data_IF_996798178415
#
_entry.id   IF_996798178415
#
_cell.length_a   1.000
_cell.length_b   1.000
_cell.length_c   1.000
_cell.angle_alpha   90.00
_cell.angle_beta   90.00
_cell.angle_gamma   90.00
#
_symmetry.space_group_name_H-M   'P 1'
#
loop_
_entity.id
_entity.type
_entity.pdbx_description
1 polymer ?
#
# COMPACT_ATOMS: atom_id res chain seq x y z
N UNK A 1 5.42 24.87 17.24
CA UNK A 1 6.93 24.10 16.88
C UNK A 1 7.20 23.34 15.48
N UNK A 2 8.46 24.15 14.75
CA UNK A 2 9.13 23.88 13.34
C UNK A 2 8.51 22.40 13.01
N UNK A 3 8.00 22.34 11.98
CA UNK A 3 8.01 20.76 11.39
C UNK A 3 9.50 20.93 11.02
N UNK A 4 10.01 19.18 10.78
CA UNK A 4 11.25 18.74 10.17
C UNK A 4 10.97 18.84 9.10
N UNK A 5 11.71 19.40 7.89
CA UNK A 5 11.66 19.25 6.77
C UNK A 5 12.34 17.73 6.12
N UNK A 6 11.87 17.21 4.99
CA UNK A 6 12.47 15.85 4.72
C UNK A 6 14.01 16.51 4.15
N UNK A 7 14.24 17.30 4.00
CA UNK A 7 15.31 18.13 3.28
C UNK A 7 16.27 19.10 4.29
N UNK A 8 16.26 17.99 5.40
CA UNK A 8 16.75 19.11 6.32
C UNK A 8 18.51 19.00 6.89
N UNK A 9 19.46 19.22 7.50
CA UNK A 9 20.71 18.85 7.27
C UNK A 9 21.36 17.39 7.63
N UNK A 10 22.27 16.73 7.08
CA UNK A 10 22.58 15.58 7.04
C UNK A 10 23.34 15.44 8.44
N UNK A 11 23.20 14.43 9.32
CA UNK A 11 24.23 14.03 10.07
C UNK A 11 25.64 13.33 9.25
N UNK A 12 26.38 14.05 9.66
CA UNK A 12 28.07 13.04 9.24
C UNK A 12 28.11 12.32 9.35
N UNK A 13 27.47 11.74 10.61
CA UNK A 13 27.96 10.22 11.16
C UNK A 13 26.90 9.32 10.28
N UNK A 14 25.83 9.49 9.71
CA UNK A 14 25.02 9.13 9.39
C UNK A 14 25.78 8.90 8.11
N UNK A 15 25.83 9.90 6.83
CA UNK A 15 26.56 10.15 5.85
C UNK A 15 27.74 8.58 6.02
N UNK A 16 28.80 8.78 6.71
CA UNK A 16 30.06 7.45 7.70
C UNK A 16 29.18 6.72 7.46
N UNK A 17 28.29 6.57 8.09
CA UNK A 17 27.94 5.00 8.50
C UNK A 17 27.30 4.45 7.43
N UNK A 18 26.73 4.81 6.47
CA UNK A 18 26.22 4.37 5.28
C UNK A 18 27.42 4.49 4.15
N UNK A 19 28.67 4.67 4.43
CA UNK A 19 29.62 4.94 2.94
C UNK A 19 28.78 6.01 2.18
N UNK A 20 28.40 7.27 2.25
CA UNK A 20 27.33 8.44 1.80
C UNK A 20 28.10 9.55 1.39
N UNK A 21 29.69 9.39 2.24
CA UNK A 21 30.20 10.19 2.49
C UNK A 21 31.07 10.90 1.33
N UNK A 22 31.15 9.96 0.05
CA UNK A 22 31.81 9.82 -0.77
C UNK A 22 31.38 10.05 -1.89
N UNK A 23 30.25 9.97 -2.36
CA UNK A 23 28.68 10.06 -2.59
C UNK A 23 28.62 11.30 -3.33
N UNK A 24 27.99 11.82 -4.80
CA UNK A 24 27.80 13.28 -4.96
C UNK A 24 26.53 13.67 -4.27
N UNK A 25 26.69 15.14 -4.13
CA UNK A 25 25.85 15.61 -3.54
C UNK A 25 24.87 16.63 -4.53
N UNK A 26 23.93 16.39 -4.79
CA UNK A 26 22.87 17.12 -5.72
C UNK A 26 22.15 18.49 -4.68
N UNK A 27 21.26 19.54 -5.57
CA UNK A 27 20.46 20.36 -5.44
C UNK A 27 19.18 20.31 -6.15
N UNK A 28 17.97 19.91 -5.30
CA UNK A 28 16.74 19.55 -5.62
C UNK A 28 15.85 20.99 -5.71
N UNK A 29 14.85 21.85 -6.27
CA UNK A 29 14.49 22.57 -6.41
C UNK A 29 12.95 22.40 -5.66
N UNK A 30 13.15 23.46 -4.29
CA UNK A 30 12.12 23.59 -3.67
C UNK A 30 10.92 24.31 -3.54
N UNK A 31 9.73 23.60 -3.11
CA UNK A 31 8.43 24.65 -3.34
C UNK A 31 8.83 26.23 -3.44
N UNK A 32 9.99 26.51 -1.83
CA UNK A 32 9.87 27.77 -1.56
C UNK A 32 11.31 28.50 -2.23
N UNK A 33 11.43 28.12 -3.58
CA UNK A 33 12.10 28.57 -4.45
C UNK A 33 13.81 28.37 -4.15
N UNK A 34 13.96 27.11 -3.06
CA UNK A 34 15.04 27.27 -2.05
C UNK A 34 15.54 25.67 -2.96
N UNK A 35 17.19 26.19 -2.89
CA UNK A 35 17.76 24.53 -3.03
C UNK A 35 18.42 23.46 -1.88
N UNK A 36 17.60 22.64 -1.92
CA UNK A 36 17.92 21.47 -0.68
C UNK A 36 18.60 19.76 -1.44
N UNK A 37 19.61 20.14 -0.36
CA UNK A 37 20.66 18.89 -0.57
C UNK A 37 19.92 17.65 -0.23
N UNK A 38 20.62 16.48 -1.62
CA UNK A 38 20.21 15.20 -1.28
C UNK A 38 21.42 14.53 -1.96
N UNK A 39 22.00 13.51 -1.42
CA UNK A 39 22.93 12.41 -1.59
C UNK A 39 22.59 11.66 -3.60
N UNK A 40 23.34 11.42 -4.58
CA UNK A 40 22.43 10.44 -4.96
C UNK A 40 23.94 9.31 -5.04
N UNK A 41 23.71 7.98 -4.66
CA UNK A 41 24.51 7.31 -5.00
C UNK A 41 24.26 6.37 -6.41
N UNK A 42 25.06 5.42 -6.81
CA UNK A 42 25.17 4.51 -7.42
C UNK A 42 24.76 3.14 -6.79
N UNK A 43 24.92 3.08 -5.86
CA UNK A 43 25.07 1.87 -5.16
C UNK A 43 23.57 1.56 -4.55
N UNK A 44 22.59 0.81 -5.22
CA UNK A 44 21.63 0.09 -4.67
C UNK A 44 21.56 -0.83 -3.47
N UNK A 45 22.71 -0.95 -3.37
CA UNK A 45 22.73 -2.06 -1.55
C UNK A 45 22.67 -0.83 -0.61
N UNK A 46 23.25 0.86 -0.88
CA UNK A 46 23.37 1.34 -0.04
C UNK A 46 22.09 1.90 0.58
N UNK A 47 21.07 2.26 -1.01
CA UNK A 47 19.58 2.76 -0.59
C UNK A 47 18.75 1.25 0.10
N UNK A 48 18.77 0.24 -0.74
CA UNK A 48 18.39 -0.96 -0.38
C UNK A 48 18.29 -0.98 1.61
N UNK A 49 19.60 -0.99 2.08
CA UNK A 49 19.85 -0.91 3.64
C UNK A 49 18.76 -0.03 3.90
N UNK A 50 19.11 1.34 3.43
CA UNK A 50 18.20 2.52 4.37
C UNK A 50 16.72 1.92 4.78
N UNK A 51 16.23 1.91 2.99
CA UNK A 51 14.75 1.53 2.41
C UNK A 51 14.46 0.04 3.63
N UNK A 52 15.25 -0.83 3.95
CA UNK A 52 14.63 -2.02 4.88
C UNK A 52 15.23 -1.64 5.88
N UNK A 53 15.71 -0.65 6.75
CA UNK A 53 15.55 -0.22 7.78
C UNK A 53 14.64 0.67 8.54
N UNK A 54 14.02 1.67 7.24
CA UNK A 54 13.06 2.49 7.90
C UNK A 54 11.40 1.66 7.74
N UNK A 55 11.25 0.42 6.64
CA UNK A 55 10.39 -0.63 6.42
C UNK A 55 10.43 -1.63 7.76
N UNK A 56 11.15 -2.10 8.22
CA UNK A 56 11.68 -3.18 8.84
C UNK A 56 10.89 -2.63 10.89
N UNK A 57 9.63 -3.11 11.38
CA UNK A 57 9.55 -3.35 12.21
C UNK A 57 10.87 -3.38 13.24
N UNK A 58 11.33 -2.44 14.41
CA UNK A 58 11.85 -3.21 15.45
C UNK A 58 11.05 -3.61 17.28
N UNK A 59 10.60 -2.42 16.73
CA UNK A 59 9.25 -2.87 17.98
C UNK A 59 8.34 -4.15 17.96
N UNK A 60 8.41 -5.13 18.50
CA UNK A 60 7.33 -5.93 18.71
C UNK A 60 6.41 -6.14 19.55
N UNK A 61 5.07 -7.09 19.49
CA UNK A 61 4.02 -7.24 20.47
C UNK A 61 3.54 -6.05 21.85
N UNK A 62 3.17 -4.56 21.70
CA UNK A 62 3.08 -4.03 21.96
C UNK A 62 3.98 -3.22 22.85
N UNK A 63 5.24 -3.33 22.53
CA UNK A 63 6.50 -2.86 22.52
C UNK A 63 6.59 -1.24 23.26
N UNK A 64 5.89 -0.94 21.81
CA UNK A 64 5.92 0.47 21.55
C UNK A 64 4.53 1.25 22.55
N UNK A 65 3.74 0.42 23.32
CA UNK A 65 2.19 1.25 23.96
C UNK A 65 3.17 1.60 25.14
N UNK A 66 4.43 0.92 25.68
CA UNK A 66 4.78 1.47 26.90
C UNK A 66 5.91 3.10 26.35
N UNK A 67 5.71 3.27 25.10
CA UNK A 67 6.54 4.73 24.38
C UNK A 67 5.48 5.89 24.76
N UNK A 68 5.88 6.97 24.75
CA UNK A 68 4.82 8.04 24.89
C UNK A 68 4.87 9.04 23.91
N UNK A 69 6.03 9.09 22.65
CA UNK A 69 6.20 10.27 21.33
C UNK A 69 6.32 9.51 20.14
N UNK A 70 5.78 9.52 19.39
CA UNK A 70 6.03 8.69 18.17
C UNK A 70 6.05 9.91 17.02
N UNK A 71 6.99 9.26 15.72
CA UNK A 71 7.03 10.39 14.19
C UNK A 71 6.59 9.56 13.52
N UNK A 72 5.54 10.10 12.61
CA UNK A 72 5.11 9.17 11.32
C UNK A 72 5.72 9.79 10.17
N UNK A 73 6.13 8.81 9.58
CA UNK A 73 6.85 9.32 8.40
C UNK A 73 6.19 9.71 7.12
N UNK A 74 6.97 10.85 6.55
CA UNK A 74 6.47 11.70 5.54
C UNK A 74 5.63 10.76 4.53
N UNK A 75 4.28 11.59 3.78
CA UNK A 75 3.46 10.77 2.83
C UNK A 75 3.18 9.52 3.51
N UNK A 76 2.97 9.18 4.22
CA UNK A 76 2.42 8.52 4.92
C UNK A 76 0.61 7.84 4.22
N UNK A 77 0.09 6.87 3.73
CA UNK A 77 -1.23 6.93 3.03
C UNK A 77 -2.52 7.23 4.20
N UNK A 78 -2.18 6.58 5.15
CA UNK A 78 -3.12 6.93 6.26
C UNK A 78 -3.02 8.25 6.69
N UNK A 79 -4.23 9.17 7.57
CA UNK A 79 -4.41 10.66 7.98
C UNK A 79 -3.82 10.18 8.84
N UNK A 80 -2.91 11.57 9.46
CA UNK A 80 -2.73 12.04 11.22
C UNK A 80 -3.73 12.21 11.38
N UNK A 81 -4.75 12.51 11.13
CA UNK A 81 -5.34 12.48 12.67
C UNK A 81 -6.27 11.06 12.86
N UNK A 82 -6.20 9.96 12.22
CA UNK A 82 -6.73 8.63 12.09
C UNK A 82 -5.25 7.60 12.84
N UNK A 83 -4.15 8.18 12.71
CA UNK A 83 -2.94 7.56 12.98
C UNK A 83 -3.06 8.28 14.72
N UNK A 84 -3.43 9.78 14.80
CA UNK A 84 -3.31 10.46 16.17
C UNK A 84 -4.42 9.65 17.03
N UNK A 85 -5.50 9.38 16.65
CA UNK A 85 -6.61 9.04 17.15
C UNK A 85 -6.45 7.53 17.71
N UNK A 86 -5.67 6.67 17.11
CA UNK A 86 -5.21 5.03 17.52
C UNK A 86 -3.88 5.63 18.69
N UNK A 87 -3.13 6.30 17.95
CA UNK A 87 -1.89 6.69 18.77
C UNK A 87 -2.60 7.06 20.41
N UNK A 88 -3.65 7.40 20.47
CA UNK A 88 -4.03 8.22 22.04
C UNK A 88 -5.17 7.18 22.49
N UNK A 89 -5.51 6.15 22.03
CA UNK A 89 -5.94 5.19 22.43
C UNK A 89 -4.59 4.68 23.38
N UNK A 90 -3.34 4.49 23.27
CA UNK A 90 -2.40 4.44 23.90
C UNK A 90 -1.49 5.29 24.98
N UNK A 91 -1.86 6.38 24.80
CA UNK A 91 -1.38 7.51 25.41
C UNK A 91 0.28 7.66 24.86
N UNK A 92 -0.06 8.09 23.73
CA UNK A 92 1.35 7.72 22.82
C UNK A 92 0.78 9.62 22.27
N UNK A 93 1.59 10.55 22.09
CA UNK A 93 1.34 11.65 21.45
C UNK A 93 2.63 11.78 20.47
N UNK A 94 1.73 12.40 19.29
CA UNK A 94 2.49 11.76 17.75
C UNK A 94 3.22 13.79 17.69
N UNK A 95 4.56 13.36 16.94
CA UNK A 95 5.53 14.91 17.74
C UNK A 95 5.88 15.05 15.94
N UNK A 96 6.06 16.07 15.55
CA UNK A 96 6.58 16.33 14.09
C UNK A 96 7.91 16.72 14.22
N UNK A 97 9.01 16.05 15.28
CA UNK A 97 10.22 15.79 15.24
C UNK A 97 10.39 14.48 15.54
N UNK A 98 11.58 14.20 14.74
CA UNK A 98 11.92 12.65 15.25
C UNK A 98 12.89 12.36 15.89
N UNK A 99 13.70 13.58 16.21
CA UNK A 99 14.72 13.53 17.15
C UNK A 99 13.92 13.35 19.12
N UNK A 100 12.83 14.09 19.02
CA UNK A 100 11.98 13.79 20.30
C UNK A 100 11.35 12.62 20.56
N UNK A 101 11.14 12.17 19.61
CA UNK A 101 10.22 10.44 19.26
C UNK A 101 11.36 9.53 19.87
N UNK A 102 10.23 8.74 20.47
CA UNK A 102 10.81 7.30 21.21
C UNK A 102 10.92 6.28 20.10
N UNK A 103 9.54 6.30 19.20
CA UNK A 103 9.64 5.76 17.90
C UNK A 103 9.41 6.15 16.56
N UNK A 104 9.53 5.27 15.84
CA UNK A 104 8.70 6.31 14.36
C UNK A 104 7.63 4.99 13.77
N UNK A 105 6.44 5.68 13.13
CA UNK A 105 5.35 4.75 12.26
C UNK A 105 5.74 5.02 10.92
N UNK A 106 5.93 3.95 10.73
CA UNK A 106 6.83 3.71 9.39
C UNK A 106 4.96 2.97 7.95
N UNK A 107 5.58 3.20 6.49
CA UNK A 107 4.40 2.50 5.84
C UNK A 107 5.52 2.46 4.76
N UNK A 108 4.92 1.37 3.62
CA UNK A 108 5.77 1.05 2.35
C UNK A 108 5.80 2.17 1.37
N UNK A 109 4.73 3.39 1.78
CA UNK A 109 5.07 4.86 0.68
C UNK A 109 5.89 5.67 0.80
N UNK A 110 7.26 5.83 1.57
CA UNK A 110 8.05 6.27 1.70
C UNK A 110 9.11 6.72 0.56
N UNK A 111 9.56 5.63 -0.35
CA UNK A 111 9.62 5.57 -1.51
C UNK A 111 9.36 5.72 -2.59
N UNK A 112 9.35 6.43 -3.84
CA UNK A 112 8.90 6.55 -5.06
C UNK A 112 10.10 6.86 -6.24
N UNK A 113 9.37 6.06 -7.47
CA UNK A 113 10.45 6.41 -8.61
C UNK A 113 10.06 7.08 -9.26
N UNK A 114 10.75 7.58 -9.83
CA UNK A 114 10.81 9.32 -11.09
C UNK A 114 11.78 9.33 -12.11
N UNK A 115 10.84 9.24 -13.40
CA UNK A 115 11.56 9.29 -14.80
C UNK A 115 11.95 10.58 -15.16
N UNK A 116 12.57 10.94 -16.21
CA UNK A 116 12.68 11.95 -17.33
C UNK A 116 12.31 13.31 -17.01
N UNK A 117 12.88 13.37 -16.16
CA UNK A 117 13.12 15.01 -15.53
C UNK A 117 11.15 15.02 -14.63
N UNK A 118 10.67 14.09 -14.72
CA UNK A 118 9.24 14.34 -13.84
C UNK A 118 9.42 14.81 -12.47
N UNK A 119 8.59 16.01 -11.67
CA UNK A 119 8.92 16.68 -10.69
C UNK A 119 9.00 15.54 -9.24
N UNK A 120 10.36 15.85 -8.81
CA UNK A 120 10.97 15.26 -7.72
C UNK A 120 9.99 15.70 -6.49
N UNK A 121 8.99 14.91 -5.91
CA UNK A 121 8.27 15.15 -4.40
C UNK A 121 8.80 15.59 -3.33
N UNK A 122 8.45 16.26 -3.00
CA UNK A 122 9.45 17.06 -1.48
C UNK A 122 9.49 16.19 0.05
N UNK A 123 7.87 15.36 -0.48
CA UNK A 123 7.15 14.13 0.42
C UNK A 123 7.91 12.97 0.74
N UNK A 124 9.00 12.61 -0.58
CA UNK A 124 9.56 11.79 -0.89
C UNK A 124 10.66 11.49 -0.39
N UNK A 125 11.31 10.39 0.50
CA UNK A 125 12.38 10.19 1.30
C UNK A 125 13.45 9.93 0.74
N UNK A 126 13.20 8.51 -0.47
CA UNK A 126 14.12 7.69 -0.97
C UNK A 126 13.47 7.70 -2.57
N UNK A 127 14.39 7.98 -3.37
CA UNK A 127 14.20 7.85 -4.69
C UNK A 127 14.73 6.95 -5.57
N UNK A 128 13.96 6.50 -6.66
CA UNK A 128 14.98 5.78 -8.01
C UNK A 128 14.70 7.13 -9.18
N UNK A 129 16.21 7.47 -9.74
CA UNK A 129 15.88 8.15 -10.48
C UNK A 129 16.79 7.74 -11.42
N UNK A 130 15.87 7.47 -13.01
CA UNK A 130 16.52 7.43 -14.49
C UNK A 130 16.15 8.22 -15.51
N UNK A 131 17.08 7.82 -16.92
CA UNK A 131 16.72 8.78 -18.08
C UNK A 131 16.80 7.55 -19.20
N UNK A 132 16.56 6.70 -18.82
CA UNK A 132 16.70 6.12 -20.21
C UNK A 132 16.52 4.14 -19.48
N UNK A 133 15.25 3.44 -20.73
CA UNK A 133 15.28 2.40 -19.91
C UNK A 133 15.60 1.39 -21.56
N UNK A 134 16.15 0.10 -20.87
CA UNK A 134 16.46 -0.38 -21.95
C UNK A 134 15.75 -1.95 -22.30
N UNK A 135 14.93 -2.18 -23.47
CA UNK A 135 14.23 -2.97 -23.32
C UNK A 135 14.91 -4.39 -24.52
N UNK A 136 14.17 -5.15 -23.84
CA UNK A 136 14.08 -6.67 -24.27
C UNK A 136 13.47 -7.34 -25.54
N UNK A 137 12.34 -6.87 -25.00
CA UNK A 137 11.14 -7.35 -26.12
C UNK A 137 9.90 -6.07 -26.42
N UNK A 138 9.19 -6.20 -27.54
CA UNK A 138 8.24 -5.52 -27.55
C UNK A 138 6.67 -6.12 -27.88
N UNK A 139 7.04 -7.56 -27.74
CA UNK A 139 5.89 -8.50 -27.97
C UNK A 139 5.41 -8.34 -29.14
N UNK A 140 6.35 -8.50 -30.15
CA UNK A 140 5.71 -8.67 -31.72
C UNK A 140 5.70 -7.45 -32.46
N UNK A 141 5.88 -6.08 -32.05
CA UNK A 141 5.22 -4.91 -32.41
C UNK A 141 6.51 -4.13 -33.45
N UNK A 142 7.94 -4.09 -32.66
CA UNK A 142 8.65 -4.15 -33.27
C UNK A 142 10.36 -5.25 -33.96
N UNK A 143 9.58 -6.13 -35.06
CA UNK A 143 10.05 -7.59 -34.68
C UNK A 143 12.13 -6.77 -35.06
N UNK A 144 12.52 -5.93 -35.61
CA UNK A 144 13.36 -5.87 -35.84
C UNK A 144 14.14 -5.78 -34.26
N UNK A 145 13.41 -5.07 -33.03
CA UNK A 145 13.97 -5.27 -31.27
C UNK A 145 13.89 -6.53 -31.54
N UNK A 146 12.72 -7.19 -31.41
CA UNK A 146 12.39 -8.22 -30.88
C UNK A 146 13.59 -9.71 -31.59
N UNK A 147 13.82 -9.57 -32.64
CA UNK A 147 14.99 -10.49 -33.51
C UNK A 147 16.52 -10.14 -33.35
N UNK A 148 16.31 -8.86 -32.59
CA UNK A 148 17.76 -8.46 -32.37
C UNK A 148 19.01 -9.30 -31.76
N UNK A 149 18.27 -9.61 -30.92
CA UNK A 149 19.04 -10.14 -29.53
C UNK A 149 20.00 -9.08 -28.65
N UNK A 150 19.48 -8.10 -29.23
CA UNK A 150 20.09 -6.70 -28.05
C UNK A 150 18.85 -6.23 -27.43
N UNK A 151 19.04 -5.42 -25.97
CA UNK A 151 18.89 -4.46 -25.75
C UNK A 151 19.12 -3.25 -25.75
N UNK A 152 17.26 -2.65 -26.45
CA UNK A 152 17.11 -1.88 -27.33
C UNK A 152 16.89 -0.28 -26.73
N UNK A 153 17.77 0.82 -27.06
CA UNK A 153 17.18 1.71 -25.61
C UNK A 153 15.78 2.67 -26.22
N UNK A 154 15.08 2.44 -25.08
CA UNK A 154 13.79 3.62 -25.78
C UNK A 154 14.15 5.24 -25.49
N UNK A 155 13.86 5.56 -27.03
CA UNK A 155 14.09 6.74 -26.68
C UNK A 155 12.78 7.34 -27.53
N UNK A 156 13.15 8.62 -28.19
CA UNK A 156 11.78 9.11 -29.10
C UNK A 156 11.31 8.01 -29.79
N UNK A 157 12.16 7.79 -31.25
CA UNK A 157 12.25 7.22 -32.12
C UNK A 157 11.46 6.13 -32.02
N UNK A 158 11.80 5.32 -30.75
CA UNK A 158 11.40 4.18 -30.46
C UNK A 158 9.97 4.46 -29.92
N UNK A 159 9.76 5.45 -28.98
CA UNK A 159 8.30 5.54 -28.80
C UNK A 159 7.15 6.13 -29.90
N UNK A 160 7.74 6.76 -31.05
CA UNK A 160 6.48 7.32 -31.96
C UNK A 160 6.18 5.29 -32.76
N UNK A 161 6.96 4.29 -32.63
CA UNK A 161 6.27 3.42 -32.81
C UNK A 161 5.91 2.25 -31.66
N UNK A 162 5.90 2.07 -30.18
CA UNK A 162 5.57 1.67 -29.52
C UNK A 162 5.45 2.19 -28.17
N UNK A 163 4.48 2.29 -27.34
CA UNK A 163 4.75 3.04 -25.88
C UNK A 163 5.17 2.09 -24.83
N UNK A 164 6.02 2.69 -23.76
CA UNK A 164 6.49 1.73 -23.25
C UNK A 164 6.24 0.80 -22.38
N UNK A 165 4.92 1.20 -22.17
CA UNK A 165 4.04 0.19 -21.24
C UNK A 165 3.95 -0.91 -21.92
N UNK A 166 3.60 -1.25 -23.45
CA UNK A 166 3.58 -2.29 -23.73
C UNK A 166 4.88 -2.98 -24.80
N UNK A 167 6.15 -3.09 -23.56
CA UNK A 167 7.78 -3.38 -23.93
C UNK A 167 7.90 -3.91 -22.65
N UNK A 168 8.73 -5.18 -22.78
CA UNK A 168 9.49 -5.71 -21.50
C UNK A 168 10.52 -4.94 -21.68
N UNK A 169 11.08 -4.15 -20.19
CA UNK A 169 11.96 -3.36 -19.74
C UNK A 169 12.58 -4.06 -19.09
N UNK A 170 14.41 -4.28 -19.10
CA UNK A 170 15.01 -5.52 -18.65
C UNK A 170 15.80 -4.29 -17.41
N UNK A 171 16.55 -3.30 -17.75
CA UNK A 171 17.25 -2.71 -16.67
C UNK A 171 17.28 -0.96 -17.26
N UNK A 172 17.63 -0.08 -16.43
CA UNK A 172 18.04 1.24 -16.74
C UNK A 172 19.26 1.46 -16.94
N UNK A 173 19.48 2.12 -18.00
CA UNK A 173 21.36 2.35 -18.53
C UNK A 173 21.67 3.38 -17.65
N UNK A 174 20.67 4.61 -17.18
CA UNK A 174 21.30 5.28 -15.78
C UNK A 174 20.85 5.43 -15.28
N UNK A 175 20.87 4.93 -14.04
CA UNK A 175 19.97 5.20 -12.78
C UNK A 175 21.20 6.01 -11.50
N UNK A 176 20.28 6.52 -10.63
CA UNK A 176 21.03 6.82 -9.41
C UNK A 176 19.76 6.72 -7.99
N UNK A 177 20.00 6.62 -7.07
CA UNK A 177 19.34 6.68 -6.02
C UNK A 177 19.88 7.51 -4.99
N UNK A 178 18.97 8.66 -5.08
CA UNK A 178 18.56 9.58 -4.28
C UNK A 178 18.32 9.43 -2.84
N UNK A 179 18.85 9.57 -1.89
CA UNK A 179 18.45 9.83 -0.72
C UNK A 179 18.57 10.86 -0.23
N UNK A 180 17.66 11.39 0.80
CA UNK A 180 17.59 12.57 1.55
C UNK A 180 17.64 12.37 2.93
N UNK A 181 18.05 13.79 3.30
CA UNK A 181 18.90 13.80 4.94
C UNK A 181 17.77 13.28 6.21
N UNK A 182 16.46 13.32 5.62
CA UNK A 182 15.54 12.43 6.62
C UNK A 182 15.60 10.94 6.62
N UNK A 183 15.72 10.24 5.40
CA UNK A 183 15.88 9.00 5.18
C UNK A 183 17.12 8.21 6.14
N UNK A 184 18.50 8.75 5.43
CA UNK A 184 19.65 8.83 6.02
C UNK A 184 19.87 8.48 7.59
N UNK A 185 19.52 9.97 8.06
CA UNK A 185 19.56 10.21 9.55
C UNK A 185 18.84 9.56 10.32
N UNK A 186 17.16 8.85 10.19
CA UNK A 186 16.76 8.25 10.30
C UNK A 186 16.79 6.55 10.91
N UNK A 187 17.47 6.64 9.39
CA UNK A 187 17.97 4.43 9.52
C UNK A 187 19.37 4.88 10.40
N UNK A 188 20.42 5.65 10.48
CA UNK A 188 21.26 5.67 11.25
C UNK A 188 20.61 5.38 12.90
N UNK A 189 19.75 6.32 13.15
CA UNK A 189 19.09 6.22 14.90
C UNK A 189 18.60 4.74 15.13
N UNK A 190 18.04 4.57 13.76
CA UNK A 190 17.18 2.65 14.02
C UNK A 190 18.48 1.65 14.14
N UNK A 191 19.24 1.74 12.74
CA UNK A 191 20.33 0.56 13.32
C UNK A 191 21.37 0.91 14.54
N UNK A 192 22.09 1.97 14.80
CA UNK A 192 22.24 1.89 16.16
C UNK A 192 21.37 2.11 17.65
N UNK A 193 20.23 1.48 17.10
CA UNK A 193 19.39 0.54 18.53
C UNK A 193 18.57 2.41 19.20
N UNK A 194 18.49 3.51 18.99
CA UNK A 194 18.83 4.85 19.11
C UNK A 194 16.85 5.26 18.97
N UNK A 195 16.35 4.62 18.29
CA UNK A 195 14.85 4.76 17.59
C UNK A 195 14.03 3.60 17.11
N UNK A 196 13.16 3.08 17.53
CA UNK A 196 11.69 2.23 17.44
C UNK A 196 11.68 2.08 15.90
N UNK A 197 10.92 1.12 15.74
CA UNK A 197 9.99 1.11 14.54
C UNK A 197 8.85 0.24 13.92
N UNK A 198 7.83 0.68 14.45
CA UNK A 198 6.20 0.36 14.28
C UNK A 198 5.52 1.05 12.80
N UNK A 199 5.24 -0.58 12.20
CA UNK A 199 4.16 0.08 10.93
C UNK A 199 3.05 0.81 11.40
N UNK A 200 2.15 1.56 10.39
CA UNK A 200 1.04 1.82 10.73
C UNK A 200 -0.34 0.88 11.21
N UNK A 201 -0.53 -0.51 9.83
CA UNK A 201 -1.05 -1.49 10.32
C UNK A 201 -1.20 -2.02 11.34
N UNK A 202 0.20 -2.02 12.12
CA UNK A 202 -0.07 -2.61 13.52
C UNK A 202 -0.39 -1.91 14.25
N UNK A 203 -0.35 -0.42 14.41
CA UNK A 203 -0.65 0.41 15.35
C UNK A 203 -2.49 0.72 15.03
N UNK A 204 -2.58 0.53 13.64
CA UNK A 204 -4.46 0.47 13.65
C UNK A 204 -5.04 -1.05 13.36
N UNK A 205 -4.36 -1.78 13.77
CA UNK A 205 -4.89 -3.32 13.85
C UNK A 205 -5.20 -3.33 15.30
N UNK A 206 -4.34 -2.62 16.19
CA UNK A 206 -4.95 -2.99 17.37
C UNK A 206 -5.43 -1.99 18.30
N UNK A 207 -6.24 -0.76 17.19
CA UNK A 207 -7.12 0.17 17.64
C UNK A 207 -8.46 -0.60 17.78
N UNK A 208 -8.63 -0.04 18.83
CA UNK A 208 -10.18 -0.53 19.50
C UNK A 208 -11.10 0.31 18.57
N UNK A 209 -11.37 1.04 18.19
CA UNK A 209 -12.21 2.04 17.24
C UNK A 209 -12.42 0.92 15.89
N UNK A 210 -11.95 -0.21 15.84
CA UNK A 210 -12.30 -0.76 14.63
C UNK A 210 -13.75 -1.57 15.20
N UNK A 211 -14.87 -1.39 14.14
CA UNK A 211 -16.32 -2.34 14.41
C UNK A 211 -16.07 -3.59 13.43
N UNK A 212 -16.71 -5.00 13.80
CA UNK A 212 -17.08 -6.17 12.92
C UNK A 212 -18.21 -5.01 11.67
N UNK A 213 -18.16 -5.99 10.62
CA UNK A 213 -18.44 -5.91 9.40
C UNK A 213 -20.19 -6.68 9.77
N UNK A 214 -21.69 -5.98 10.02
CA UNK A 214 -22.94 -6.76 10.48
C UNK A 214 -23.67 -6.34 9.20
N UNK A 215 -24.54 -7.53 9.34
CA UNK A 215 -25.74 -7.32 8.39
C UNK A 215 -26.35 -5.89 8.45
N UNK A 216 -26.77 -5.49 9.27
CA UNK A 216 -27.50 -3.42 9.55
C UNK A 216 -26.26 -3.12 9.39
N UNK A 217 -25.50 -2.99 9.38
CA UNK A 217 -24.32 -2.15 9.08
C UNK A 217 -24.25 -1.82 7.28
N UNK A 218 -24.10 -3.15 7.18
CA UNK A 218 -23.73 -3.68 5.61
C UNK A 218 -25.01 -3.09 5.05
N UNK A 219 -26.36 -2.61 5.81
CA UNK A 219 -27.77 -2.46 4.85
C UNK A 219 -27.56 -0.97 5.15
N UNK A 220 -27.10 -0.48 6.22
CA UNK A 220 -26.65 1.06 5.95
C UNK A 220 -25.81 1.34 5.29
N UNK A 221 -24.62 1.11 5.18
CA UNK A 221 -23.76 1.05 4.27
C UNK A 221 -24.44 1.21 2.72
N UNK A 222 -25.48 0.79 2.13
CA UNK A 222 -25.55 0.31 1.01
C UNK A 222 -26.68 1.93 1.06
N UNK A 223 -26.84 2.14 1.66
CA UNK A 223 -28.34 3.00 1.85
C UNK A 223 -27.18 4.39 1.51
N UNK A 224 -26.66 4.24 2.13
CA UNK A 224 -25.99 5.65 1.98
C UNK A 224 -24.77 6.01 0.67
N UNK A 225 -23.92 4.90 0.14
CA UNK A 225 -23.73 4.86 -1.18
C UNK A 225 -24.96 4.88 -2.02
N UNK A 226 -26.28 4.22 -1.81
CA UNK A 226 -26.82 4.72 -3.17
C UNK A 226 -27.72 6.51 -3.05
N UNK A 227 -27.27 6.70 -1.76
CA UNK A 227 -28.31 8.36 -1.34
C UNK A 227 -27.04 9.67 -2.24
N UNK A 228 -27.23 11.20 -1.47
CA UNK A 228 -26.60 11.97 -1.86
C UNK A 228 -24.94 11.92 -1.67
N UNK A 229 -24.64 13.35 -2.14
CA UNK A 229 -22.98 13.18 -1.94
C UNK A 229 -22.18 13.34 -0.19
N UNK A 230 -23.28 13.99 0.15
CA UNK A 230 -22.68 14.03 1.71
C UNK A 230 -22.97 13.05 2.32
N UNK A 231 -24.23 12.49 2.16
CA UNK A 231 -24.05 10.48 3.14
C UNK A 231 -22.61 9.87 3.04
N UNK A 232 -22.51 9.90 1.03
CA UNK A 232 -20.83 9.41 0.64
C UNK A 232 -20.24 9.94 1.45
N UNK A 233 -19.57 11.28 1.74
CA UNK A 233 -18.74 11.93 2.34
C UNK A 233 -18.85 11.00 3.65
N UNK A 234 -19.89 10.96 4.64
CA UNK A 234 -19.95 10.34 5.52
C UNK A 234 -19.30 9.08 5.75
N UNK A 235 -19.98 8.13 4.64
CA UNK A 235 -19.80 7.02 4.34
C UNK A 235 -17.75 6.97 4.45
N UNK A 236 -17.16 7.65 3.62
CA UNK A 236 -15.97 7.67 3.71
C UNK A 236 -14.88 7.48 4.86
N UNK A 237 -15.50 7.87 6.03
CA UNK A 237 -15.58 8.17 7.22
C UNK A 237 -15.54 7.10 8.24
N UNK A 238 -16.91 6.29 7.61
CA UNK A 238 -16.98 5.04 8.37
C UNK A 238 -16.06 3.79 8.21
N UNK A 239 -16.41 3.94 6.69
CA UNK A 239 -15.64 2.66 6.24
C UNK A 239 -14.35 2.16 6.93
N UNK A 240 -13.21 3.14 7.10
CA UNK A 240 -11.68 2.67 7.12
C UNK A 240 -12.42 2.36 9.00
N UNK A 241 -13.27 2.27 9.30
CA UNK A 241 -13.40 2.00 10.94
C UNK A 241 -14.00 0.11 10.67
N UNK A 242 -14.41 -0.26 9.90
CA UNK A 242 -14.45 -1.64 9.38
C UNK A 242 -13.33 -2.09 9.85
N UNK A 243 -13.47 -3.49 10.27
CA UNK A 243 -12.95 -4.83 10.41
C UNK A 243 -12.74 -5.52 9.00
N UNK A 244 -11.58 -5.64 8.62
CA UNK A 244 -11.31 -6.09 7.26
C UNK A 244 -10.56 -7.76 7.41
N UNK A 245 -10.47 -7.91 8.52
CA UNK A 245 -9.92 -9.77 8.96
C UNK A 245 -11.55 -10.19 9.27
N UNK A 246 -12.47 -10.02 9.12
CA UNK A 246 -13.73 -10.94 9.60
C UNK A 246 -14.95 -10.67 9.40
N UNK A 247 -15.80 -11.56 8.93
CA UNK A 247 -16.65 -11.64 7.99
C UNK A 247 -16.73 -11.37 6.56
N UNK A 248 -15.84 -12.17 6.42
CA UNK A 248 -15.69 -12.08 4.41
C UNK A 248 -16.80 -12.35 3.74
N UNK A 249 -17.74 -12.93 4.15
CA UNK A 249 -18.62 -13.06 3.45
C UNK A 249 -19.63 -11.97 3.38
N UNK A 250 -19.57 -10.64 4.00
CA UNK A 250 -20.18 -9.40 4.31
C UNK A 250 -19.47 -8.76 3.59
N UNK A 251 -17.80 -8.44 3.73
CA UNK A 251 -17.06 -7.82 3.01
C UNK A 251 -16.91 -7.98 1.04
N UNK A 252 -17.26 -9.18 1.17
CA UNK A 252 -17.47 -9.94 -0.07
C UNK A 252 -18.97 -9.20 -0.82
N UNK A 253 -19.54 -9.44 -0.29
CA UNK A 253 -20.75 -8.74 -0.33
C UNK A 253 -20.88 -7.22 -0.20
N UNK A 254 -20.07 -6.26 -0.14
CA UNK A 254 -19.65 -4.88 0.08
C UNK A 254 -18.90 -4.55 -1.25
N UNK A 255 -17.91 -5.26 -1.29
CA UNK A 255 -17.44 -4.93 -2.33
C UNK A 255 -18.02 -4.82 -3.84
N UNK A 256 -19.30 -6.02 -4.02
CA UNK A 256 -19.99 -5.74 -5.23
C UNK A 256 -20.65 -4.78 -5.41
N UNK A 257 -21.02 -3.83 -4.34
CA UNK A 257 -21.89 -2.89 -4.42
C UNK A 257 -20.87 -0.99 -4.55
N UNK A 258 -19.54 -1.75 -3.63
CA UNK A 258 -18.30 -0.72 -3.29
C UNK A 258 -17.70 -0.60 -4.77
N UNK A 259 -17.05 -1.69 -5.24
CA UNK A 259 -16.27 -1.58 -6.09
C UNK A 259 -15.75 -0.43 -7.22
N UNK A 260 -17.62 -0.39 -7.77
CA UNK A 260 -18.26 0.09 -9.17
C UNK A 260 -17.92 1.40 -8.63
N UNK A 261 -18.29 2.11 -7.19
CA UNK A 261 -18.46 3.50 -6.61
C UNK A 261 -17.55 4.08 -6.03
N UNK A 262 -15.93 3.33 -6.29
CA UNK A 262 -14.97 3.63 -5.87
C UNK A 262 -14.16 5.01 -5.95
N UNK A 263 -14.57 5.13 -7.03
CA UNK A 263 -14.32 6.29 -7.81
C UNK A 263 -14.76 7.92 -7.14
N UNK A 264 -15.99 7.86 -6.37
CA UNK A 264 -16.33 8.78 -5.87
C UNK A 264 -15.87 9.22 -4.14
N UNK A 265 -15.26 8.34 -3.97
CA UNK A 265 -13.84 8.33 -2.70
C UNK A 265 -12.19 7.92 -3.00
N UNK A 266 -11.94 8.80 -4.47
CA UNK A 266 -10.29 8.64 -4.88
C UNK A 266 -9.39 9.48 -4.08
N UNK A 267 -10.40 10.63 -3.67
CA UNK A 267 -9.64 11.94 -2.67
C UNK A 267 -9.56 11.48 -1.48
N UNK A 268 -10.08 10.88 -1.06
CA UNK A 268 -10.45 9.65 0.54
C UNK A 268 -8.89 8.95 0.97
N UNK A 269 -7.72 9.90 1.29
CA UNK A 269 -7.05 8.33 1.71
C UNK A 269 -7.10 7.62 2.94
N UNK A 270 -7.80 7.99 3.17
CA UNK A 270 -8.26 6.44 4.86
C UNK A 270 -9.24 5.72 4.12
N UNK A 271 -10.03 6.28 3.33
CA UNK A 271 -10.85 4.98 2.49
C UNK A 271 -9.82 3.85 1.75
N UNK A 272 -9.06 4.75 0.72
CA UNK A 272 -8.30 4.51 -0.09
C UNK A 272 -7.11 3.21 0.21
N UNK A 273 -6.79 3.55 1.58
CA UNK A 273 -5.95 2.63 2.07
C UNK A 273 -6.54 1.53 2.68
N UNK A 274 -8.32 1.83 3.18
CA UNK A 274 -8.64 0.79 3.80
C UNK A 274 -9.50 -0.35 2.92
N UNK A 275 -9.73 0.65 1.48
CA UNK A 275 -10.05 -0.08 0.44
C UNK A 275 -9.33 -1.52 -0.42
N UNK A 276 -7.68 -1.00 0.08
CA UNK A 276 -6.72 -1.83 -0.14
C UNK A 276 -6.56 -3.08 0.25
N UNK A 277 -6.49 -2.51 1.85
CA UNK A 277 -6.72 -3.39 3.13
C UNK A 277 -7.48 -4.36 2.59
N UNK A 278 -8.84 -4.11 2.80
CA UNK A 278 -10.07 -4.82 2.61
C UNK A 278 -9.53 -5.51 1.24
N UNK A 279 -9.16 -5.82 0.29
CA UNK A 279 -8.98 -6.56 -0.89
C UNK A 279 -10.26 -6.23 -1.34
N UNK A 280 -11.13 -5.18 -1.67
CA UNK A 280 -12.55 -4.84 -2.06
C UNK A 280 -12.02 -5.24 -4.10
N UNK A 281 -10.89 -4.49 -4.66
CA UNK A 281 -11.13 -4.94 -6.01
C UNK A 281 -11.08 -6.57 -5.79
N UNK A 282 -10.51 -7.57 -5.33
CA UNK A 282 -10.15 -8.53 -5.37
C UNK A 282 -11.30 -9.56 -5.57
N UNK A 283 -12.02 -9.29 -4.04
CA UNK A 283 -13.29 -9.52 -4.09
C UNK A 283 -14.40 -9.64 -4.52
N UNK A 284 -14.45 -8.27 -5.33
CA UNK A 284 -15.04 -7.95 -6.25
C UNK A 284 -15.48 -8.45 -8.14
N UNK A 285 -14.03 -9.07 -8.42
CA UNK A 285 -13.81 -9.79 -9.26
C UNK A 285 -14.61 -11.34 -8.70
N UNK A 286 -14.58 -11.46 -7.91
CA UNK A 286 -14.56 -13.04 -7.38
C UNK A 286 -16.18 -13.58 -7.37
N UNK A 287 -16.67 -14.56 -7.69
CA UNK A 287 -18.08 -15.79 -7.55
C UNK A 287 -18.01 -16.22 -6.06
N UNK A 288 -19.23 -16.21 -5.86
CA UNK A 288 -19.20 -17.00 -4.14
C UNK A 288 -18.89 -17.85 -4.07
N UNK A 289 -18.54 -18.87 -5.18
CA UNK A 289 -17.37 -20.16 -5.36
C UNK A 289 -16.01 -19.64 -5.21
N UNK A 290 -15.68 -18.69 -5.94
CA UNK A 290 -14.50 -18.61 -5.77
C UNK A 290 -14.07 -17.76 -4.13
N UNK A 291 -14.98 -17.48 -3.56
CA UNK A 291 -14.61 -17.10 -2.55
C UNK A 291 -14.52 -17.89 -1.24
N UNK A 292 -15.56 -18.85 -1.58
CA UNK A 292 -15.34 -20.13 -0.94
C UNK A 292 -14.12 -20.71 -0.73
N UNK A 293 -13.53 -21.23 -2.14
CA UNK A 293 -12.18 -21.84 -2.40
C UNK A 293 -11.01 -21.20 -1.97
N UNK A 294 -11.42 -19.90 -2.02
CA UNK A 294 -10.29 -18.85 -1.41
C UNK A 294 -9.79 -19.13 0.04
N UNK A 295 -10.99 -19.00 1.05
CA UNK A 295 -11.56 -18.99 2.72
C UNK A 295 -10.87 -20.56 2.33
N UNK A 296 -10.87 -21.27 2.15
CA UNK A 296 -10.70 -22.57 2.18
C UNK A 296 -9.20 -22.64 1.92
N UNK A 297 -8.87 -22.39 1.43
CA UNK A 297 -7.03 -22.19 0.45
C UNK A 297 -6.33 -21.40 2.11
N UNK A 298 -7.19 -20.68 2.42
CA UNK A 298 -6.39 -19.72 3.53
C UNK A 298 -6.72 -20.33 5.10
N UNK A 299 -6.97 -21.35 5.21
CA UNK A 299 -7.87 -21.53 6.44
C UNK A 299 -8.64 -21.08 6.94
N UNK A 300 -9.80 -19.33 6.38
CA UNK A 300 -10.22 -18.62 6.63
C UNK A 300 -11.87 -19.09 6.65
N UNK A 301 -12.29 -20.28 6.07
CA UNK A 301 -13.70 -20.68 6.01
C UNK A 301 -14.40 -21.29 7.70
N UNK A 302 -15.59 -20.64 7.66
CA UNK A 302 -15.95 -21.49 8.92
C UNK A 302 -17.83 -21.75 8.28
N UNK A 303 -18.33 -22.01 9.21
CA UNK A 303 -19.96 -22.50 8.78
C UNK A 303 -20.77 -20.88 8.96
N UNK A 304 -20.07 -19.94 9.07
CA UNK A 304 -20.88 -18.98 9.01
C UNK A 304 -20.61 -18.04 7.21
N UNK A 305 -19.74 -18.31 6.93
CA UNK A 305 -19.01 -17.62 5.87
C UNK A 305 -20.00 -19.10 4.57
N UNK A 306 -19.57 -19.87 4.39
CA UNK A 306 -20.17 -21.12 4.03
C UNK A 306 -21.75 -21.27 3.76
N UNK A 307 -22.60 -20.84 5.27
CA UNK A 307 -24.06 -20.67 5.28
C UNK A 307 -24.39 -19.29 4.22
N UNK A 308 -23.65 -18.49 3.94
CA UNK A 308 -24.20 -17.53 3.44
C UNK A 308 -23.75 -17.42 2.19
N UNK A 309 -22.92 -18.01 1.89
CA UNK A 309 -22.11 -18.01 0.25
C UNK A 309 -22.77 -19.15 -0.85
N UNK A 310 -22.96 -20.42 -0.19
CA UNK A 310 -23.85 -21.63 -0.62
C UNK A 310 -24.60 -21.81 -1.49
N UNK A 311 -25.90 -21.11 -0.30
CA UNK A 311 -27.26 -20.26 -1.57
C UNK A 311 -27.07 -19.55 -2.66
N UNK A 312 -25.82 -18.82 -2.52
CA UNK A 312 -25.49 -18.01 -3.80
C UNK A 312 -25.29 -18.92 -4.86
N UNK A 313 -23.97 -19.44 -4.78
CA UNK A 313 -23.70 -20.23 -5.58
C UNK A 313 -24.02 -21.59 -6.09
N UNK A 314 -25.15 -22.31 -5.43
CA UNK A 314 -26.51 -22.78 -5.54
C UNK A 314 -27.23 -22.39 -7.06
N UNK A 315 -27.48 -20.79 -7.11
CA UNK A 315 -28.59 -20.15 -7.29
C UNK A 315 -27.92 -19.61 -9.06
N UNK A 316 -26.54 -19.89 -8.94
CA UNK A 316 -25.45 -19.38 -10.10
C UNK A 316 -25.50 -21.04 -11.11
N UNK A 317 -26.06 -22.08 -10.25
CA UNK A 317 -25.50 -23.65 -11.36
C UNK A 317 -26.26 -23.61 -12.57
N UNK A 318 -26.02 -23.31 -13.81
CA UNK A 318 -26.50 -23.37 -14.88
C UNK A 318 -26.53 -24.88 -15.16
N UNK A 319 -27.76 -25.47 -15.79
CA UNK A 319 -27.84 -26.55 -16.24
C UNK A 319 -29.12 -26.27 -17.44
N UNK A 320 -28.10 -27.32 -18.63
CA UNK A 320 -28.55 -26.46 -20.21
C UNK A 320 -29.45 -27.61 -20.57
N UNK A 321 -29.53 -29.10 -20.33
CA UNK A 321 -30.53 -30.14 -20.44
C UNK A 321 -31.43 -30.38 -19.65
N UNK A 322 -32.18 -29.52 -18.82
CA UNK A 322 -33.27 -29.72 -18.09
C UNK A 322 -34.63 -29.90 -18.19
N UNK A 323 -34.83 -29.51 -19.79
CA UNK A 323 -35.73 -30.42 -19.74
C UNK A 323 -35.75 -31.91 -20.35
N UNK A 324 -35.01 -32.33 -20.24
CA UNK A 324 -34.78 -33.82 -20.89
C UNK A 324 -34.25 -34.72 -19.39
N UNK A 325 -34.01 -33.85 -18.68
CA UNK A 325 -33.24 -34.53 -17.77
C UNK A 325 -32.96 -33.98 -15.60
N UNK A 326 -33.45 -34.66 -15.22
CA UNK A 326 -33.47 -34.60 -13.71
C UNK A 326 -32.29 -34.39 -13.10
N UNK A 327 -32.02 -33.48 -12.24
CA UNK A 327 -30.31 -32.82 -11.36
C UNK A 327 -30.98 -33.51 -10.08
N UNK A 328 -29.62 -34.17 -9.66
CA UNK A 328 -29.63 -33.62 -8.18
C UNK A 328 -28.27 -32.92 -7.93
N UNK A 329 -28.25 -32.09 -6.89
CA UNK A 329 -27.21 -31.32 -6.81
C UNK A 329 -26.75 -31.55 -4.98
N UNK A 330 -25.65 -32.10 -4.89
CA UNK A 330 -25.33 -32.22 -3.55
C UNK A 330 -23.74 -31.37 -3.01
N UNK A 331 -23.82 -30.88 -1.83
CA UNK A 331 -22.65 -30.34 -1.00
C UNK A 331 -21.50 -31.12 -1.28
N UNK A 332 -20.55 -31.10 -1.33
CA UNK A 332 -19.15 -32.01 -1.69
C UNK A 332 -19.20 -32.95 -0.08
N UNK A 333 -18.85 -34.03 0.46
CA UNK A 333 -19.03 -34.35 1.64
C UNK A 333 -17.74 -33.78 2.81
N UNK A 334 -16.82 -33.41 1.98
CA UNK A 334 -15.84 -32.29 2.85
C UNK A 334 -16.14 -30.96 3.25
N UNK A 335 -17.31 -30.58 2.76
CA UNK A 335 -17.99 -29.24 3.15
C UNK A 335 -19.24 -29.45 4.16
N UNK A 336 -19.62 -30.64 3.76
CA UNK A 336 -20.79 -31.05 4.89
C UNK A 336 -20.54 -30.60 6.06
N UNK A 337 -19.72 -30.58 6.68
CA UNK A 337 -19.53 -29.88 8.06
C UNK A 337 -19.55 -28.18 8.49
N UNK A 338 -19.71 -27.70 7.42
CA UNK A 338 -19.67 -26.12 7.37
C UNK A 338 -21.66 -25.89 7.51
N UNK A 339 -22.13 -26.76 7.08
CA UNK A 339 -23.71 -26.82 7.20
C UNK A 339 -24.18 -26.84 8.20
N UNK A 340 -23.65 -27.49 9.30
CA UNK A 340 -23.98 -27.45 10.39
C UNK A 340 -23.74 -25.84 11.45
#
# INVERSE_FOLDING_TARGET
>A
MASKSVYQPYESTALTHFGLDGDPMYGVLSTNMTIDEVVCSENEKQYDNIASLLSKNTLTNGQWKAMKKAFVLPKCPVSLDRIKSAAKEHNIVITNDYELADFIITHDEFSQNFSHGELIKSTVMLSKIWNYDAIEDTGGRIPAVDNSGLFVLYDKKFQDHVTQWNCTVDHNVYDRWLITPMAANIAYRIDTGSLGVVHADDLLGESQMTQDLTEELLSTIKVMLNSNNDDRKLLAKILPTVNTTKNYHLIWELAKELAPMSYYFTREKDFQYWYDQAKIEFFYRKSAEAVILWLEENNLLTSVEFRYLEPIVRREIQIYNRDLYTFQVAVKPQYKQFLK
#
